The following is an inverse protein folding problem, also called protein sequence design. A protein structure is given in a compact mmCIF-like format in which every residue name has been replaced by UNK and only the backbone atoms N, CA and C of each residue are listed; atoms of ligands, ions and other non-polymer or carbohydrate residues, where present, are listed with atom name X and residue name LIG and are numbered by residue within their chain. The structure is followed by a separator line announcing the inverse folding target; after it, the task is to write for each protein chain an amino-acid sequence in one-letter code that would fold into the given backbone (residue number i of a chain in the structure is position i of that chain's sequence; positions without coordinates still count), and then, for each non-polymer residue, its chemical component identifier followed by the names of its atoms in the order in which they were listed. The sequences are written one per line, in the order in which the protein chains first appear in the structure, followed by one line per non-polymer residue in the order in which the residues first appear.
data_IF_474086554079
#
_entry.id   IF_474086554079
#
_cell.length_a   1.000
_cell.length_b   1.000
_cell.length_c   1.000
_cell.angle_alpha   90.00
_cell.angle_beta   90.00
_cell.angle_gamma   90.00
#
_symmetry.space_group_name_H-M   'P 1'
#
loop_
_entity.id
_entity.type
_entity.pdbx_description
1 polymer ?
2 non-polymer ?
3 non-polymer ?
4 non-polymer ?
5 non-polymer ?
6 water ?
#
# COMPACT_ATOMS: atom_id res chain seq x y z
N UNK A 1 -4.11 15.08 -10.85
CA UNK A 1 -2.95 14.77 -11.67
C UNK A 1 -2.29 13.47 -11.19
N UNK A 2 -1.04 13.30 -11.56
CA UNK A 2 -0.25 12.09 -11.25
C UNK A 2 -0.21 11.83 -9.74
N UNK A 3 0.08 12.83 -8.91
CA UNK A 3 0.21 12.57 -7.45
C UNK A 3 -1.14 12.15 -6.89
N UNK A 4 -2.23 12.81 -7.30
CA UNK A 4 -3.56 12.37 -6.83
C UNK A 4 -3.82 10.93 -7.28
N UNK A 5 -3.43 10.55 -8.50
CA UNK A 5 -3.66 9.19 -9.00
C UNK A 5 -2.96 8.18 -8.10
N UNK A 6 -1.75 8.49 -7.64
CA UNK A 6 -1.03 7.58 -6.71
C UNK A 6 -1.92 7.37 -5.48
N UNK A 7 -2.49 8.45 -4.94
CA UNK A 7 -3.38 8.37 -3.76
C UNK A 7 -4.61 7.52 -4.10
N UNK A 8 -5.25 7.76 -5.25
CA UNK A 8 -6.43 6.99 -5.68
C UNK A 8 -6.10 5.50 -5.73
N UNK A 9 -5.02 5.14 -6.42
CA UNK A 9 -4.64 3.71 -6.57
C UNK A 9 -4.35 3.12 -5.20
N UNK A 10 -3.63 3.86 -4.35
CA UNK A 10 -3.29 3.34 -3.01
C UNK A 10 -4.53 3.11 -2.14
N UNK A 11 -5.62 3.86 -2.38
CA UNK A 11 -6.86 3.70 -1.60
C UNK A 11 -7.56 2.39 -1.88
N UNK A 12 -7.25 1.69 -2.98
CA UNK A 12 -7.89 0.38 -3.29
C UNK A 12 -6.87 -0.50 -4.02
N UNK A 13 -5.69 -0.64 -3.46
CA UNK A 13 -4.51 -1.03 -4.26
C UNK A 13 -4.58 -2.49 -4.68
N UNK A 14 -5.08 -3.38 -3.82
CA UNK A 14 -5.09 -4.82 -4.16
C UNK A 14 -5.99 -4.98 -5.38
N UNK A 15 -7.14 -4.29 -5.40
CA UNK A 15 -8.08 -4.38 -6.54
C UNK A 15 -7.45 -3.78 -7.80
N UNK A 16 -6.91 -2.58 -7.71
CA UNK A 16 -6.31 -1.93 -8.90
C UNK A 16 -5.13 -2.78 -9.37
N UNK A 17 -4.29 -3.28 -8.46
CA UNK A 17 -3.07 -4.03 -8.84
C UNK A 17 -3.50 -5.26 -9.66
N UNK A 18 -4.48 -6.01 -9.16
CA UNK A 18 -4.96 -7.24 -9.82
C UNK A 18 -5.60 -6.88 -11.16
N UNK A 19 -6.46 -5.88 -11.17
CA UNK A 19 -7.21 -5.54 -12.40
C UNK A 19 -6.26 -5.02 -13.47
N UNK A 20 -5.29 -4.21 -13.10
CA UNK A 20 -4.32 -3.71 -14.12
C UNK A 20 -3.42 -4.83 -14.60
N UNK A 21 -2.94 -5.67 -13.70
CA UNK A 21 -2.07 -6.80 -14.09
C UNK A 21 -2.86 -7.75 -15.01
N UNK A 22 -4.14 -8.00 -14.71
CA UNK A 22 -4.99 -8.86 -15.59
C UNK A 22 -5.13 -8.19 -16.95
N UNK A 23 -5.33 -6.86 -16.97
CA UNK A 23 -5.43 -6.12 -18.25
C UNK A 23 -4.15 -6.33 -19.05
N UNK A 24 -2.99 -6.32 -18.39
CA UNK A 24 -1.67 -6.55 -19.06
C UNK A 24 -1.61 -7.98 -19.61
N UNK A 25 -1.88 -8.98 -18.79
CA UNK A 25 -1.76 -10.39 -19.21
C UNK A 25 -2.79 -10.70 -20.29
N UNK A 26 -3.98 -10.08 -20.29
CA UNK A 26 -4.99 -10.38 -21.33
C UNK A 26 -4.64 -9.66 -22.64
N UNK A 27 -4.08 -8.45 -22.57
CA UNK A 27 -3.68 -7.72 -23.79
C UNK A 27 -2.47 -8.40 -24.44
N UNK A 28 -1.56 -8.94 -23.63
CA UNK A 28 -0.26 -9.48 -24.10
C UNK A 28 -0.11 -10.89 -23.58
N UNK A 29 -0.89 -11.84 -24.12
CA UNK A 29 -0.92 -13.19 -23.56
C UNK A 29 0.44 -13.90 -23.60
N UNK A 30 1.32 -13.52 -24.52
CA UNK A 30 2.67 -14.13 -24.64
C UNK A 30 3.49 -13.78 -23.39
N UNK A 31 3.18 -12.70 -22.69
CA UNK A 31 3.90 -12.27 -21.46
C UNK A 31 3.78 -13.36 -20.38
N UNK A 32 2.83 -14.29 -20.47
CA UNK A 32 2.73 -15.43 -19.50
C UNK A 32 3.95 -16.36 -19.63
N UNK A 33 4.80 -16.17 -20.64
CA UNK A 33 6.12 -16.86 -20.71
C UNK A 33 6.85 -16.63 -19.37
N UNK A 34 6.63 -15.46 -18.77
CA UNK A 34 7.28 -14.98 -17.51
C UNK A 34 6.51 -15.44 -16.27
N UNK A 35 5.31 -15.98 -16.45
CA UNK A 35 4.33 -16.21 -15.37
C UNK A 35 3.67 -17.56 -15.63
N UNK A 36 4.49 -18.60 -15.70
CA UNK A 36 4.05 -19.94 -16.20
C UNK A 36 2.90 -20.47 -15.36
N UNK A 37 2.85 -20.19 -14.05
CA UNK A 37 1.82 -20.76 -13.14
C UNK A 37 0.48 -20.03 -13.28
N UNK A 38 0.41 -18.97 -14.08
CA UNK A 38 -0.88 -18.27 -14.32
C UNK A 38 -1.56 -18.75 -15.61
N UNK A 39 -0.95 -19.70 -16.32
CA UNK A 39 -1.47 -20.27 -17.59
C UNK A 39 -2.73 -21.06 -17.26
N UNK A 40 -3.72 -21.00 -18.16
CA UNK A 40 -4.93 -21.82 -18.10
C UNK A 40 -5.85 -21.45 -16.96
N UNK A 41 -5.90 -20.16 -16.61
CA UNK A 41 -6.71 -19.66 -15.48
C UNK A 41 -7.47 -18.43 -15.95
N UNK A 42 -8.75 -18.34 -15.61
CA UNK A 42 -9.56 -17.14 -15.88
C UNK A 42 -9.17 -16.05 -14.87
N UNK A 43 -9.64 -14.83 -15.11
CA UNK A 43 -9.40 -13.72 -14.16
C UNK A 43 -9.85 -14.15 -12.76
N UNK A 44 -11.06 -14.71 -12.62
CA UNK A 44 -11.59 -14.98 -11.26
C UNK A 44 -10.76 -16.07 -10.57
N UNK A 45 -10.24 -17.02 -11.35
CA UNK A 45 -9.35 -18.09 -10.82
C UNK A 45 -8.04 -17.46 -10.36
N UNK A 46 -7.48 -16.53 -11.13
CA UNK A 46 -6.21 -15.88 -10.70
C UNK A 46 -6.43 -15.10 -9.43
N UNK A 47 -7.57 -14.41 -9.28
CA UNK A 47 -7.89 -13.54 -8.12
C UNK A 47 -8.19 -14.38 -6.88
N UNK A 48 -8.12 -15.72 -7.02
CA UNK A 48 -8.21 -16.73 -5.93
C UNK A 48 -6.84 -17.33 -5.56
N UNK A 49 -5.79 -17.15 -6.37
CA UNK A 49 -4.44 -17.76 -6.23
C UNK A 49 -3.55 -16.85 -5.37
N UNK A 50 -3.04 -17.36 -4.25
CA UNK A 50 -2.35 -16.55 -3.22
C UNK A 50 -1.20 -15.76 -3.82
N UNK A 51 -0.33 -16.38 -4.62
CA UNK A 51 0.86 -15.64 -5.15
C UNK A 51 0.37 -14.58 -6.13
N UNK A 52 -0.69 -14.85 -6.88
CA UNK A 52 -1.22 -13.80 -7.77
C UNK A 52 -1.53 -12.52 -6.98
N UNK A 53 -2.39 -12.59 -5.97
CA UNK A 53 -2.81 -11.39 -5.22
C UNK A 53 -1.63 -10.77 -4.46
N UNK A 54 -0.85 -11.61 -3.80
CA UNK A 54 0.27 -11.19 -2.93
C UNK A 54 1.33 -10.51 -3.80
N UNK A 55 1.75 -11.19 -4.87
CA UNK A 55 2.85 -10.72 -5.74
C UNK A 55 2.40 -9.46 -6.45
N UNK A 56 1.21 -9.46 -7.06
CA UNK A 56 0.74 -8.28 -7.82
C UNK A 56 0.62 -7.09 -6.88
N UNK A 57 0.10 -7.29 -5.67
CA UNK A 57 0.00 -6.15 -4.74
C UNK A 57 1.40 -5.64 -4.39
N UNK A 58 2.36 -6.52 -4.07
CA UNK A 58 3.74 -6.08 -3.77
C UNK A 58 4.35 -5.33 -4.97
N UNK A 59 4.11 -5.80 -6.19
CA UNK A 59 4.58 -5.08 -7.41
C UNK A 59 4.04 -3.65 -7.40
N UNK A 60 2.75 -3.51 -7.17
CA UNK A 60 2.10 -2.18 -7.21
C UNK A 60 2.48 -1.35 -5.98
N UNK A 61 2.71 -1.99 -4.84
CA UNK A 61 3.22 -1.25 -3.65
C UNK A 61 4.52 -0.53 -4.06
N UNK A 62 5.45 -1.27 -4.65
CA UNK A 62 6.74 -0.68 -5.05
C UNK A 62 6.52 0.30 -6.21
N UNK A 63 5.68 -0.02 -7.18
CA UNK A 63 5.46 0.89 -8.33
C UNK A 63 4.97 2.23 -7.80
N UNK A 64 4.05 2.22 -6.84
CA UNK A 64 3.51 3.49 -6.29
C UNK A 64 4.63 4.25 -5.57
N UNK A 65 5.53 3.54 -4.89
CA UNK A 65 6.67 4.21 -4.22
C UNK A 65 7.57 4.87 -5.27
N UNK A 66 7.86 4.16 -6.35
CA UNK A 66 8.71 4.71 -7.45
C UNK A 66 8.01 5.95 -8.02
N UNK A 67 6.71 5.85 -8.31
CA UNK A 67 5.93 6.98 -8.83
C UNK A 67 5.96 8.14 -7.83
N UNK A 68 5.87 7.86 -6.53
CA UNK A 68 5.77 8.92 -5.50
C UNK A 68 7.13 9.61 -5.35
N UNK A 69 8.21 8.88 -5.52
CA UNK A 69 9.59 9.41 -5.39
C UNK A 69 10.01 10.17 -6.65
N UNK A 70 9.27 10.04 -7.75
CA UNK A 70 9.55 10.69 -9.04
C UNK A 70 9.35 12.20 -8.91
N UNK A 71 10.00 12.94 -9.79
CA UNK A 71 9.72 14.37 -10.01
C UNK A 71 9.27 14.53 -11.46
N UNK A 72 8.12 15.16 -11.69
CA UNK A 72 7.61 15.38 -13.07
C UNK A 72 7.64 14.05 -13.84
N UNK A 73 7.25 12.96 -13.17
CA UNK A 73 7.07 11.62 -13.76
C UNK A 73 8.41 11.02 -14.18
N UNK A 74 9.52 11.52 -13.64
CA UNK A 74 10.88 10.95 -13.88
C UNK A 74 11.30 10.26 -12.62
N UNK A 75 11.47 8.92 -12.67
CA UNK A 75 11.83 8.18 -11.48
C UNK A 75 13.28 8.43 -11.08
N UNK A 76 13.57 8.24 -9.80
CA UNK A 76 14.95 8.22 -9.27
C UNK A 76 15.79 7.15 -9.97
N UNK A 77 17.03 7.49 -10.28
CA UNK A 77 18.02 6.52 -10.79
C UNK A 77 18.18 5.35 -9.81
N UNK A 78 18.12 5.58 -8.50
CA UNK A 78 18.25 4.51 -7.47
C UNK A 78 17.10 3.51 -7.65
N UNK A 79 15.90 4.01 -7.94
CA UNK A 79 14.75 3.11 -8.12
C UNK A 79 14.92 2.28 -9.40
N UNK A 80 15.40 2.87 -10.48
CA UNK A 80 15.61 2.16 -11.76
C UNK A 80 16.67 1.06 -11.52
N UNK A 81 17.75 1.39 -10.84
CA UNK A 81 18.82 0.43 -10.48
C UNK A 81 18.22 -0.77 -9.74
N UNK A 82 17.41 -0.52 -8.71
CA UNK A 82 16.77 -1.59 -7.91
C UNK A 82 15.99 -2.51 -8.85
N UNK A 83 15.23 -1.94 -9.78
CA UNK A 83 14.36 -2.72 -10.67
C UNK A 83 15.20 -3.52 -11.66
N UNK A 84 16.32 -3.00 -12.14
CA UNK A 84 17.22 -3.77 -13.05
C UNK A 84 17.96 -4.88 -12.29
N UNK A 85 18.44 -4.59 -11.07
CA UNK A 85 19.32 -5.50 -10.29
C UNK A 85 18.52 -6.65 -9.64
N UNK A 86 17.22 -6.47 -9.37
CA UNK A 86 16.40 -7.51 -8.71
C UNK A 86 16.54 -8.88 -9.40
N UNK A 87 16.81 -9.94 -8.64
CA UNK A 87 17.02 -11.30 -9.21
C UNK A 87 15.74 -11.73 -9.93
N UNK A 88 14.57 -11.29 -9.45
CA UNK A 88 13.24 -11.65 -10.01
C UNK A 88 13.07 -11.10 -11.43
N UNK A 89 13.87 -10.10 -11.80
CA UNK A 89 13.83 -9.41 -13.12
C UNK A 89 14.96 -9.87 -14.07
N UNK A 90 15.68 -10.94 -13.73
CA UNK A 90 16.83 -11.46 -14.52
C UNK A 90 16.44 -11.66 -15.98
N UNK A 91 15.28 -12.24 -16.26
CA UNK A 91 14.87 -12.53 -17.66
C UNK A 91 14.67 -11.29 -18.53
N UNK A 92 14.42 -10.12 -17.94
CA UNK A 92 13.50 -9.13 -18.56
C UNK A 92 14.23 -8.12 -19.46
N UNK A 93 13.48 -7.58 -20.43
CA UNK A 93 13.91 -6.47 -21.31
C UNK A 93 12.92 -5.30 -21.12
N UNK A 94 13.30 -4.12 -21.58
CA UNK A 94 12.49 -2.89 -21.35
C UNK A 94 11.11 -3.06 -21.99
N UNK A 95 11.00 -3.85 -23.05
CA UNK A 95 9.71 -4.07 -23.75
C UNK A 95 8.69 -4.71 -22.82
N UNK A 96 9.10 -5.55 -21.88
CA UNK A 96 8.16 -6.12 -20.87
C UNK A 96 7.51 -4.99 -20.05
N UNK A 97 8.31 -4.03 -19.60
CA UNK A 97 7.85 -2.85 -18.82
C UNK A 97 7.00 -1.92 -19.70
N UNK A 98 7.42 -1.69 -20.94
CA UNK A 98 6.63 -0.87 -21.90
C UNK A 98 5.20 -1.41 -21.97
N UNK A 99 5.06 -2.72 -22.13
CA UNK A 99 3.73 -3.39 -22.32
C UNK A 99 2.89 -3.19 -21.05
N UNK A 100 3.49 -3.37 -19.88
CA UNK A 100 2.77 -3.21 -18.61
C UNK A 100 2.18 -1.80 -18.61
N UNK A 101 2.96 -0.79 -19.03
CA UNK A 101 2.53 0.62 -18.92
C UNK A 101 1.54 0.94 -20.04
N UNK A 102 1.65 0.28 -21.19
CA UNK A 102 0.58 0.42 -22.23
C UNK A 102 -0.75 -0.04 -21.63
N UNK A 103 -0.78 -1.22 -21.00
CA UNK A 103 -2.00 -1.77 -20.39
C UNK A 103 -2.52 -0.85 -19.29
N UNK A 104 -1.64 -0.35 -18.45
CA UNK A 104 -2.01 0.53 -17.32
C UNK A 104 -2.66 1.80 -17.88
N UNK A 105 -2.07 2.39 -18.90
CA UNK A 105 -2.62 3.65 -19.49
C UNK A 105 -3.98 3.36 -20.13
N UNK A 106 -4.07 2.26 -20.89
CA UNK A 106 -5.35 1.81 -21.52
C UNK A 106 -6.42 1.66 -20.43
N UNK A 107 -6.08 0.98 -19.33
CA UNK A 107 -7.00 0.78 -18.20
C UNK A 107 -7.53 2.13 -17.70
N UNK A 108 -6.61 3.07 -17.48
CA UNK A 108 -6.98 4.40 -16.92
C UNK A 108 -7.88 5.11 -17.94
N UNK A 109 -7.57 5.04 -19.23
CA UNK A 109 -8.38 5.77 -20.25
C UNK A 109 -9.79 5.18 -20.27
N UNK A 110 -9.92 3.87 -20.07
CA UNK A 110 -11.21 3.14 -20.14
C UNK A 110 -12.03 3.37 -18.88
N UNK A 111 -11.40 3.91 -17.84
CA UNK A 111 -12.07 4.11 -16.52
C UNK A 111 -12.92 5.38 -16.56
N UNK A 112 -13.93 5.46 -15.71
CA UNK A 112 -14.79 6.65 -15.68
C UNK A 112 -14.06 7.79 -15.00
N UNK A 113 -12.89 7.51 -14.42
CA UNK A 113 -12.25 8.37 -13.40
C UNK A 113 -11.30 9.33 -14.09
N UNK A 114 -11.08 10.49 -13.46
CA UNK A 114 -10.20 11.56 -14.01
C UNK A 114 -8.73 11.22 -13.73
N UNK A 115 -8.29 10.01 -14.08
CA UNK A 115 -6.85 9.64 -14.04
C UNK A 115 -6.12 10.52 -15.04
N UNK A 116 -4.89 10.89 -14.73
CA UNK A 116 -4.00 11.68 -15.60
C UNK A 116 -3.25 10.69 -16.50
N UNK A 117 -3.94 10.12 -17.48
CA UNK A 117 -3.36 9.00 -18.27
C UNK A 117 -2.10 9.48 -19.00
N UNK A 118 -2.04 10.73 -19.44
CA UNK A 118 -0.84 11.25 -20.15
C UNK A 118 0.37 11.19 -19.22
N UNK A 119 0.18 11.49 -17.93
CA UNK A 119 1.30 11.46 -16.95
C UNK A 119 1.77 10.01 -16.75
N UNK A 120 0.87 9.04 -16.65
CA UNK A 120 1.26 7.60 -16.52
C UNK A 120 2.01 7.14 -17.78
N UNK A 121 1.59 7.63 -18.94
CA UNK A 121 2.26 7.30 -20.23
C UNK A 121 3.71 7.80 -20.16
N UNK A 122 3.87 9.08 -19.80
CA UNK A 122 5.21 9.71 -19.65
C UNK A 122 6.02 8.95 -18.60
N UNK A 123 5.42 8.62 -17.46
CA UNK A 123 6.09 7.84 -16.40
C UNK A 123 6.61 6.51 -16.94
N UNK A 124 5.76 5.77 -17.66
CA UNK A 124 6.18 4.47 -18.21
C UNK A 124 7.35 4.67 -19.17
N UNK A 125 7.29 5.68 -20.01
CA UNK A 125 8.36 6.00 -21.00
C UNK A 125 9.66 6.34 -20.26
N UNK A 126 9.57 7.23 -19.27
CA UNK A 126 10.71 7.69 -18.44
C UNK A 126 11.29 6.52 -17.63
N UNK A 127 10.45 5.62 -17.12
CA UNK A 127 10.95 4.45 -16.36
C UNK A 127 11.71 3.53 -17.34
N UNK A 128 11.16 3.25 -18.51
CA UNK A 128 11.86 2.44 -19.56
C UNK A 128 13.22 3.07 -19.88
N UNK A 129 13.27 4.37 -20.11
CA UNK A 129 14.53 5.12 -20.35
C UNK A 129 15.50 4.89 -19.20
N UNK A 130 15.01 5.00 -17.97
CA UNK A 130 15.86 4.91 -16.76
C UNK A 130 16.35 3.46 -16.63
N UNK A 131 15.48 2.48 -16.94
CA UNK A 131 15.89 1.05 -16.89
C UNK A 131 16.98 0.80 -17.93
N UNK A 132 16.82 1.32 -19.16
CA UNK A 132 17.85 1.19 -20.21
C UNK A 132 19.16 1.80 -19.70
N UNK A 133 19.11 3.02 -19.15
CA UNK A 133 20.33 3.70 -18.63
C UNK A 133 20.98 2.82 -17.55
N UNK A 134 20.18 2.14 -16.74
CA UNK A 134 20.67 1.35 -15.58
C UNK A 134 21.08 -0.07 -16.01
N UNK A 135 20.97 -0.40 -17.29
CA UNK A 135 21.62 -1.57 -17.91
C UNK A 135 20.68 -2.67 -18.34
N UNK A 136 19.36 -2.45 -18.33
CA UNK A 136 18.41 -3.45 -18.84
C UNK A 136 18.44 -3.43 -20.37
N UNK A 137 18.43 -4.60 -21.01
CA UNK A 137 18.48 -4.74 -22.49
C UNK A 137 17.10 -4.50 -23.08
N UNK B 1 15.20 5.98 9.38
CA UNK B 1 14.31 6.87 10.16
C UNK B 1 12.85 6.67 9.83
N UNK B 2 12.04 7.67 10.18
CA UNK B 2 10.58 7.68 9.99
C UNK B 2 10.24 7.56 8.49
N UNK B 3 10.88 8.35 7.62
CA UNK B 3 10.59 8.27 6.16
C UNK B 3 10.90 6.86 5.65
N UNK B 4 12.04 6.28 6.01
CA UNK B 4 12.36 4.88 5.58
C UNK B 4 11.26 3.94 6.10
N UNK B 5 10.84 4.10 7.35
CA UNK B 5 9.82 3.21 7.95
C UNK B 5 8.53 3.29 7.12
N UNK B 6 8.14 4.47 6.66
CA UNK B 6 6.92 4.55 5.80
C UNK B 6 7.17 3.73 4.53
N UNK B 7 8.34 3.80 3.94
CA UNK B 7 8.67 2.99 2.75
C UNK B 7 8.63 1.49 3.08
N UNK B 8 9.18 1.08 4.21
CA UNK B 8 9.20 -0.33 4.65
C UNK B 8 7.75 -0.83 4.79
N UNK B 9 6.94 -0.08 5.50
CA UNK B 9 5.54 -0.51 5.78
C UNK B 9 4.78 -0.55 4.45
N UNK B 10 4.92 0.48 3.62
CA UNK B 10 4.21 0.55 2.32
C UNK B 10 4.63 -0.64 1.45
N UNK B 11 5.87 -1.11 1.55
CA UNK B 11 6.35 -2.21 0.69
C UNK B 11 5.54 -3.48 0.87
N UNK B 12 5.02 -3.71 2.07
CA UNK B 12 4.25 -4.92 2.39
C UNK B 12 3.06 -4.51 3.24
N UNK B 13 2.34 -3.51 2.80
CA UNK B 13 1.41 -2.80 3.70
C UNK B 13 0.31 -3.73 4.24
N UNK B 14 -0.23 -4.64 3.43
CA UNK B 14 -1.36 -5.49 3.90
C UNK B 14 -0.88 -6.42 5.02
N UNK B 15 0.35 -6.91 4.94
CA UNK B 15 0.90 -7.82 5.96
C UNK B 15 1.13 -7.04 7.27
N UNK B 16 1.81 -5.90 7.19
CA UNK B 16 2.09 -5.07 8.38
C UNK B 16 0.76 -4.60 8.97
N UNK B 17 -0.19 -4.17 8.14
CA UNK B 17 -1.48 -3.63 8.61
C UNK B 17 -2.20 -4.73 9.42
N UNK B 18 -2.29 -5.95 8.88
CA UNK B 18 -3.01 -7.04 9.58
C UNK B 18 -2.31 -7.36 10.89
N UNK B 19 -0.98 -7.49 10.86
CA UNK B 19 -0.20 -7.98 12.02
C UNK B 19 -0.21 -6.91 13.11
N UNK B 20 -0.14 -5.62 12.75
CA UNK B 20 -0.18 -4.56 13.78
C UNK B 20 -1.60 -4.48 14.37
N UNK B 21 -2.60 -4.58 13.51
CA UNK B 21 -4.00 -4.43 13.96
C UNK B 21 -4.35 -5.62 14.86
N UNK B 22 -3.92 -6.80 14.49
CA UNK B 22 -4.12 -8.01 15.36
C UNK B 22 -3.40 -7.81 16.69
N UNK B 23 -2.18 -7.29 16.70
CA UNK B 23 -1.46 -7.01 17.97
C UNK B 23 -2.30 -6.07 18.83
N UNK B 24 -2.88 -5.03 18.23
CA UNK B 24 -3.75 -4.08 18.93
C UNK B 24 -4.96 -4.80 19.55
N UNK B 25 -5.71 -5.56 18.75
CA UNK B 25 -6.94 -6.24 19.23
C UNK B 25 -6.62 -7.24 20.33
N UNK B 26 -5.47 -7.91 20.24
CA UNK B 26 -5.08 -8.95 21.22
C UNK B 26 -4.67 -8.25 22.52
N UNK B 27 -3.95 -7.12 22.44
CA UNK B 27 -3.44 -6.38 23.63
C UNK B 27 -4.61 -5.70 24.35
N UNK B 28 -5.62 -5.25 23.60
CA UNK B 28 -6.77 -4.46 24.12
C UNK B 28 -8.08 -5.09 23.67
N UNK B 29 -8.43 -6.26 24.21
CA UNK B 29 -9.60 -6.97 23.70
C UNK B 29 -10.94 -6.21 23.76
N UNK B 30 -11.12 -5.31 24.73
CA UNK B 30 -12.37 -4.49 24.82
C UNK B 30 -12.48 -3.64 23.56
N UNK B 31 -11.40 -3.39 22.83
CA UNK B 31 -11.45 -2.59 21.59
C UNK B 31 -12.35 -3.28 20.54
N UNK B 32 -12.60 -4.58 20.66
CA UNK B 32 -13.52 -5.30 19.73
C UNK B 32 -14.95 -4.75 19.87
N UNK B 33 -15.24 -3.95 20.89
CA UNK B 33 -16.54 -3.22 21.04
C UNK B 33 -16.82 -2.49 19.72
N UNK B 34 -15.75 -2.04 19.04
CA UNK B 34 -15.79 -1.19 17.84
C UNK B 34 -15.80 -2.06 16.57
N UNK B 35 -15.60 -3.36 16.74
CA UNK B 35 -15.39 -4.35 15.64
C UNK B 35 -16.19 -5.62 15.93
N UNK B 36 -17.52 -5.50 16.01
CA UNK B 36 -18.42 -6.58 16.51
C UNK B 36 -18.28 -7.88 15.67
N UNK B 37 -18.10 -7.78 14.35
CA UNK B 37 -18.06 -8.96 13.45
C UNK B 37 -16.69 -9.67 13.55
N UNK B 38 -15.78 -9.16 14.39
CA UNK B 38 -14.45 -9.80 14.60
C UNK B 38 -14.45 -10.62 15.89
N UNK B 39 -15.52 -10.58 16.67
CA UNK B 39 -15.64 -11.35 17.96
C UNK B 39 -15.69 -12.86 17.66
N UNK B 40 -14.98 -13.62 18.49
CA UNK B 40 -15.02 -15.09 18.46
C UNK B 40 -14.19 -15.67 17.34
N UNK B 41 -13.26 -14.88 16.80
CA UNK B 41 -12.41 -15.30 15.68
C UNK B 41 -10.94 -15.21 16.08
N UNK B 42 -10.17 -16.21 15.65
CA UNK B 42 -8.71 -16.24 15.83
C UNK B 42 -8.06 -15.33 14.79
N UNK B 43 -6.76 -15.09 14.94
CA UNK B 43 -6.01 -14.29 13.95
C UNK B 43 -6.20 -14.91 12.56
N UNK B 44 -6.14 -16.24 12.44
CA UNK B 44 -6.24 -16.88 11.10
C UNK B 44 -7.66 -16.73 10.55
N UNK B 45 -8.72 -16.90 11.37
CA UNK B 45 -10.09 -16.72 10.85
C UNK B 45 -10.26 -15.27 10.39
N UNK B 46 -9.59 -14.30 11.02
CA UNK B 46 -9.77 -12.90 10.58
C UNK B 46 -9.06 -12.69 9.23
N UNK B 47 -7.88 -13.27 9.05
CA UNK B 47 -7.14 -13.17 7.77
C UNK B 47 -8.00 -13.73 6.62
N UNK B 48 -8.91 -14.67 6.90
CA UNK B 48 -9.76 -15.33 5.88
C UNK B 48 -10.98 -14.47 5.54
N UNK B 49 -11.17 -13.30 6.17
CA UNK B 49 -12.40 -12.50 5.93
C UNK B 49 -12.06 -11.32 5.02
N UNK B 50 -12.74 -11.21 3.88
CA UNK B 50 -12.39 -10.24 2.82
C UNK B 50 -12.18 -8.86 3.45
N UNK B 51 -13.17 -8.41 4.22
CA UNK B 51 -13.19 -7.00 4.69
C UNK B 51 -12.06 -6.84 5.71
N UNK B 52 -11.59 -7.90 6.35
CA UNK B 52 -10.56 -7.72 7.41
C UNK B 52 -9.28 -7.19 6.77
N UNK B 53 -8.71 -7.90 5.79
CA UNK B 53 -7.50 -7.47 5.07
C UNK B 53 -7.75 -6.14 4.37
N UNK B 54 -8.92 -5.98 3.73
CA UNK B 54 -9.20 -4.77 2.90
C UNK B 54 -9.33 -3.55 3.84
N UNK B 55 -10.11 -3.67 4.90
CA UNK B 55 -10.33 -2.53 5.82
C UNK B 55 -9.01 -2.19 6.51
N UNK B 56 -8.29 -3.19 7.03
CA UNK B 56 -7.05 -2.94 7.79
C UNK B 56 -6.01 -2.31 6.86
N UNK B 57 -5.87 -2.82 5.64
CA UNK B 57 -4.97 -2.16 4.67
C UNK B 57 -5.39 -0.69 4.49
N UNK B 58 -6.68 -0.41 4.28
CA UNK B 58 -7.14 0.95 3.93
C UNK B 58 -6.86 1.90 5.11
N UNK B 59 -7.02 1.39 6.32
CA UNK B 59 -6.65 2.15 7.55
C UNK B 59 -5.17 2.49 7.49
N UNK B 60 -4.31 1.51 7.26
CA UNK B 60 -2.84 1.73 7.29
C UNK B 60 -2.42 2.58 6.09
N UNK B 61 -3.09 2.47 4.95
CA UNK B 61 -2.80 3.37 3.82
C UNK B 61 -3.01 4.82 4.25
N UNK B 62 -4.16 5.13 4.85
CA UNK B 62 -4.42 6.52 5.28
C UNK B 62 -3.42 6.92 6.36
N UNK B 63 -3.11 6.02 7.29
CA UNK B 63 -2.10 6.34 8.33
C UNK B 63 -0.75 6.69 7.66
N UNK B 64 -0.36 5.97 6.62
CA UNK B 64 0.91 6.26 5.92
C UNK B 64 0.83 7.58 5.14
N UNK B 65 -0.33 7.95 4.60
CA UNK B 65 -0.49 9.25 3.89
C UNK B 65 -0.28 10.36 4.92
N UNK B 66 -0.90 10.21 6.09
CA UNK B 66 -0.80 11.22 7.16
C UNK B 66 0.65 11.26 7.65
N UNK B 67 1.27 10.11 7.84
CA UNK B 67 2.67 10.05 8.30
C UNK B 67 3.58 10.76 7.28
N UNK B 68 3.39 10.51 6.00
CA UNK B 68 4.31 11.09 4.98
C UNK B 68 4.07 12.59 4.82
N UNK B 69 2.88 13.09 5.10
CA UNK B 69 2.61 14.54 4.97
C UNK B 69 3.07 15.29 6.24
N UNK B 70 3.37 14.56 7.31
CA UNK B 70 3.80 15.17 8.60
C UNK B 70 5.16 15.83 8.44
N UNK B 71 5.43 16.79 9.30
CA UNK B 71 6.75 17.41 9.45
C UNK B 71 7.26 17.09 10.85
N UNK B 72 8.46 16.51 10.99
CA UNK B 72 9.05 16.21 12.31
C UNK B 72 8.02 15.45 13.16
N UNK B 73 7.32 14.51 12.53
CA UNK B 73 6.34 13.60 13.17
C UNK B 73 5.15 14.39 13.71
N UNK B 74 4.88 15.58 13.16
CA UNK B 74 3.68 16.39 13.51
C UNK B 74 2.75 16.35 12.32
N UNK B 75 1.58 15.70 12.44
CA UNK B 75 0.66 15.61 11.32
C UNK B 75 0.04 16.98 11.03
N UNK B 76 -0.38 17.16 9.78
CA UNK B 76 -1.14 18.35 9.37
C UNK B 76 -2.47 18.37 10.12
N UNK B 77 -2.88 19.55 10.55
CA UNK B 77 -4.21 19.74 11.19
C UNK B 77 -5.31 19.22 10.24
N UNK B 78 -5.14 19.44 8.94
CA UNK B 78 -6.15 19.07 7.91
C UNK B 78 -6.36 17.54 7.94
N UNK B 79 -5.29 16.78 8.08
CA UNK B 79 -5.34 15.30 8.16
C UNK B 79 -6.06 14.87 9.45
N UNK B 80 -5.69 15.48 10.58
CA UNK B 80 -6.35 15.21 11.88
C UNK B 80 -7.86 15.44 11.72
N UNK B 81 -8.24 16.55 11.07
CA UNK B 81 -9.66 16.90 10.89
C UNK B 81 -10.37 15.77 10.12
N UNK B 82 -9.76 15.27 9.05
CA UNK B 82 -10.33 14.14 8.26
C UNK B 82 -10.65 12.95 9.18
N UNK B 83 -9.69 12.52 10.01
CA UNK B 83 -9.89 11.34 10.88
C UNK B 83 -11.00 11.65 11.88
N UNK B 84 -11.12 12.89 12.35
CA UNK B 84 -12.21 13.25 13.29
C UNK B 84 -13.57 13.16 12.60
N UNK B 85 -13.64 13.63 11.36
CA UNK B 85 -14.94 13.89 10.65
C UNK B 85 -15.47 12.59 10.04
N UNK B 86 -14.61 11.62 9.74
CA UNK B 86 -15.03 10.32 9.15
C UNK B 86 -16.16 9.70 9.97
N UNK B 87 -17.25 9.31 9.31
CA UNK B 87 -18.44 8.72 9.98
C UNK B 87 -18.04 7.45 10.74
N UNK B 88 -17.13 6.65 10.18
CA UNK B 88 -16.70 5.36 10.80
C UNK B 88 -16.00 5.62 12.14
N UNK B 89 -15.64 6.88 12.43
CA UNK B 89 -14.97 7.25 13.70
C UNK B 89 -15.92 8.00 14.63
N UNK B 90 -17.23 8.05 14.33
CA UNK B 90 -18.25 8.81 15.09
C UNK B 90 -18.14 8.51 16.59
N UNK B 91 -17.95 7.24 16.96
CA UNK B 91 -18.05 6.82 18.37
C UNK B 91 -16.79 7.03 19.20
N UNK B 92 -15.67 7.38 18.56
CA UNK B 92 -14.30 7.19 19.11
C UNK B 92 -13.81 8.35 19.98
N UNK B 93 -12.87 8.05 20.87
CA UNK B 93 -12.09 9.05 21.63
C UNK B 93 -10.62 8.87 21.25
N UNK B 94 -9.81 9.85 21.60
CA UNK B 94 -8.35 9.82 21.29
C UNK B 94 -7.76 8.54 21.89
N UNK B 95 -8.33 8.03 22.99
CA UNK B 95 -7.79 6.84 23.67
C UNK B 95 -7.72 5.62 22.78
N UNK B 96 -8.69 5.49 21.86
CA UNK B 96 -8.77 4.42 20.83
C UNK B 96 -7.49 4.48 19.99
N UNK B 97 -7.08 5.70 19.62
CA UNK B 97 -5.87 5.94 18.80
C UNK B 97 -4.60 5.77 19.65
N UNK B 98 -4.57 6.25 20.90
CA UNK B 98 -3.41 6.04 21.81
C UNK B 98 -3.07 4.55 21.85
N UNK B 99 -4.07 3.69 21.99
CA UNK B 99 -3.88 2.22 22.14
C UNK B 99 -3.33 1.60 20.86
N UNK B 100 -3.86 1.99 19.70
CA UNK B 100 -3.38 1.49 18.41
C UNK B 100 -1.89 1.83 18.28
N UNK B 101 -1.49 3.03 18.70
CA UNK B 101 -0.07 3.44 18.54
C UNK B 101 0.80 2.74 19.58
N UNK B 102 0.29 2.50 20.79
CA UNK B 102 1.06 1.67 21.76
C UNK B 102 1.38 0.33 21.09
N UNK B 103 0.36 -0.32 20.52
CA UNK B 103 0.53 -1.63 19.87
C UNK B 103 1.54 -1.51 18.71
N UNK B 104 1.45 -0.46 17.90
CA UNK B 104 2.33 -0.26 16.75
C UNK B 104 3.79 -0.12 17.24
N UNK B 105 4.00 0.71 18.23
CA UNK B 105 5.36 0.95 18.76
C UNK B 105 5.91 -0.36 19.36
N UNK B 106 5.09 -1.10 20.10
CA UNK B 106 5.55 -2.38 20.71
C UNK B 106 5.91 -3.35 19.59
N UNK B 107 5.15 -3.37 18.50
CA UNK B 107 5.40 -4.24 17.36
C UNK B 107 6.77 -3.91 16.79
N UNK B 108 7.02 -2.64 16.62
CA UNK B 108 8.29 -2.18 16.00
C UNK B 108 9.44 -2.53 16.95
N UNK B 109 9.29 -2.35 18.27
CA UNK B 109 10.39 -2.62 19.22
C UNK B 109 10.71 -4.11 19.18
N UNK B 110 9.71 -4.98 19.00
CA UNK B 110 9.85 -6.45 19.04
C UNK B 110 10.39 -6.99 17.72
N UNK B 111 10.30 -6.21 16.65
CA UNK B 111 10.74 -6.69 15.33
C UNK B 111 12.28 -6.72 15.28
N UNK B 112 12.82 -7.51 14.39
CA UNK B 112 14.28 -7.56 14.20
C UNK B 112 14.76 -6.36 13.42
N UNK B 113 13.84 -5.51 12.94
CA UNK B 113 14.16 -4.46 11.97
C UNK B 113 14.42 -3.15 12.69
N UNK B 114 15.22 -2.29 12.07
CA UNK B 114 15.62 -0.99 12.64
C UNK B 114 14.57 0.07 12.32
N UNK B 115 13.36 -0.17 12.81
CA UNK B 115 12.29 0.84 12.82
C UNK B 115 12.68 1.95 13.78
N UNK B 116 12.27 3.15 13.47
CA UNK B 116 12.51 4.34 14.32
C UNK B 116 11.34 4.38 15.31
N UNK B 117 11.35 3.52 16.33
CA UNK B 117 10.16 3.38 17.21
C UNK B 117 9.90 4.69 17.98
N UNK B 118 10.95 5.44 18.33
CA UNK B 118 10.80 6.73 19.07
C UNK B 118 9.97 7.69 18.23
N UNK B 119 10.25 7.74 16.93
CA UNK B 119 9.52 8.65 15.99
C UNK B 119 8.06 8.22 15.89
N UNK B 120 7.77 6.92 15.81
CA UNK B 120 6.37 6.43 15.77
C UNK B 120 5.64 6.75 17.09
N UNK B 121 6.34 6.65 18.22
CA UNK B 121 5.76 6.97 19.55
C UNK B 121 5.34 8.45 19.54
N UNK B 122 6.24 9.31 19.07
CA UNK B 122 6.02 10.78 18.99
C UNK B 122 4.92 11.09 17.97
N UNK B 123 4.97 10.48 16.79
CA UNK B 123 3.91 10.66 15.78
C UNK B 123 2.56 10.29 16.39
N UNK B 124 2.47 9.17 17.10
CA UNK B 124 1.22 8.76 17.75
C UNK B 124 0.75 9.80 18.79
N UNK B 125 1.65 10.30 19.64
CA UNK B 125 1.35 11.32 20.68
C UNK B 125 0.84 12.59 19.97
N UNK B 126 1.52 12.99 18.89
CA UNK B 126 1.21 14.21 18.11
C UNK B 126 -0.11 14.00 17.36
N UNK B 127 -0.40 12.81 16.86
CA UNK B 127 -1.69 12.58 16.15
C UNK B 127 -2.82 12.64 17.18
N UNK B 128 -2.65 12.01 18.35
CA UNK B 128 -3.65 12.11 19.45
C UNK B 128 -3.93 13.60 19.76
N UNK B 129 -2.87 14.39 19.94
CA UNK B 129 -3.00 15.83 20.30
C UNK B 129 -3.76 16.55 19.19
N UNK B 130 -3.35 16.27 17.95
CA UNK B 130 -3.91 16.93 16.76
C UNK B 130 -5.38 16.53 16.62
N UNK B 131 -5.71 15.27 16.92
CA UNK B 131 -7.12 14.81 16.90
C UNK B 131 -7.96 15.57 17.91
N UNK B 132 -7.46 15.75 19.13
CA UNK B 132 -8.11 16.59 20.17
C UNK B 132 -8.29 18.02 19.64
N UNK B 133 -7.22 18.62 19.10
CA UNK B 133 -7.26 20.00 18.53
C UNK B 133 -8.30 20.10 17.42
N UNK B 134 -8.53 19.01 16.67
CA UNK B 134 -9.51 18.98 15.55
C UNK B 134 -10.90 18.55 16.06
N UNK B 135 -11.04 18.27 17.35
CA UNK B 135 -12.37 18.21 18.01
C UNK B 135 -12.76 16.84 18.54
N UNK B 136 -11.91 15.82 18.45
CA UNK B 136 -12.24 14.46 18.97
C UNK B 136 -12.14 14.46 20.50
N UNK B 137 -13.09 13.80 21.16
CA UNK B 137 -13.21 13.72 22.64
C UNK B 137 -12.13 12.83 23.23
#
# INVERSE_FOLDING_TARGET
GFKQDIATLRGDLRTYAQDIFLAFLNKYPDEKRNFKNYVGKSDQELKSMAKFGDHTEKVFNLMMEVADRATDCVPLASDASTLVQMKQHSGLTTGNFEKLFVALVEYMRASGQSFDSQSWDRFGKNLVSALSSAGMK
GFKQDIATLRGDLRTYAQDIFLAFLNKYPDEKRNFKNYVGKSDQELKSMAKFGDHTEKVFNLMMEVADRATDCVPLASDASTLVQMKQHSGLTTGNFEKLFVALVEYMRASGQSFDSQSWDRFGKNLVSALSSAGMK
#
